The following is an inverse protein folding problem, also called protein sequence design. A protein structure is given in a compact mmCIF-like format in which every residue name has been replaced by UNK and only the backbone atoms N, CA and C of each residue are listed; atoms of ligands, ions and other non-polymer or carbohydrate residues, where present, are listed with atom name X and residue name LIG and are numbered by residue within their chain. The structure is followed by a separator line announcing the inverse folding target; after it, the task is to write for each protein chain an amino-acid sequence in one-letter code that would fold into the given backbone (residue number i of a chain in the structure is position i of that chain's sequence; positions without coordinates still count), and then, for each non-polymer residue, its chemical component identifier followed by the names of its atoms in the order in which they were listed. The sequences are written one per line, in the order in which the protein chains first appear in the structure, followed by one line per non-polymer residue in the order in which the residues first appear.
data_IF_486499072140
#
_entry.id   IF_486499072140
#
_cell.length_a   1.000
_cell.length_b   1.000
_cell.length_c   1.000
_cell.angle_alpha   90.00
_cell.angle_beta   90.00
_cell.angle_gamma   90.00
#
_symmetry.space_group_name_H-M   'P 1'
#
loop_
_entity.id
_entity.type
_entity.pdbx_description
1 polymer ?
#
# COMPACT_ATOMS: atom_id res chain seq x y z
N UNK A 1 -3.17 -39.07 -2.45
CA UNK A 1 -3.83 -37.85 -2.77
C UNK A 1 -3.12 -36.58 -2.40
N UNK A 2 -3.46 -36.28 -1.44
CA UNK A 2 -2.72 -34.83 -1.06
C UNK A 2 -2.15 -35.37 0.42
N UNK A 3 -0.40 -34.88 0.34
CA UNK A 3 0.24 -34.83 1.53
C UNK A 3 0.30 -33.79 2.67
N UNK A 4 -0.71 -32.47 2.10
CA UNK A 4 -0.87 -31.65 3.45
C UNK A 4 -2.24 -31.11 3.01
N UNK A 5 -3.20 -30.98 3.83
CA UNK A 5 -4.60 -30.71 4.04
C UNK A 5 -4.88 -29.65 4.81
N UNK A 6 -5.19 -28.48 4.26
CA UNK A 6 -5.73 -27.26 4.63
C UNK A 6 -7.08 -26.66 4.51
N UNK A 7 -7.73 -26.95 5.94
CA UNK A 7 -9.41 -26.29 5.88
C UNK A 7 -9.29 -24.24 6.30
N UNK A 8 -10.18 -24.19 5.16
CA UNK A 8 -10.54 -22.89 5.22
C UNK A 8 -11.62 -22.39 5.35
N UNK A 9 -11.53 -20.78 6.55
CA UNK A 9 -13.22 -20.59 6.80
C UNK A 9 -14.00 -20.37 5.53
N UNK A 10 -14.88 -19.77 5.99
CA UNK A 10 -15.80 -19.36 4.83
C UNK A 10 -16.31 -17.68 4.63
N UNK A 11 -16.08 -17.15 3.60
CA UNK A 11 -16.72 -15.82 3.34
C UNK A 11 -18.42 -15.87 4.18
N UNK A 12 -18.68 -14.79 4.78
CA UNK A 12 -20.10 -14.21 5.23
C UNK A 12 -20.28 -13.17 4.41
N UNK A 13 -21.66 -12.66 4.39
CA UNK A 13 -22.02 -11.17 4.33
C UNK A 13 -22.90 -10.72 5.10
N UNK A 14 -22.78 -9.78 5.64
CA UNK A 14 -23.57 -9.53 7.00
C UNK A 14 -23.57 -10.69 8.20
N UNK A 15 -22.67 -11.13 8.49
CA UNK A 15 -22.66 -12.68 9.38
C UNK A 15 -23.56 -14.17 8.50
N UNK A 16 -24.41 -13.82 7.86
CA UNK A 16 -24.79 -14.98 6.96
C UNK A 16 -23.97 -15.58 5.70
N UNK A 17 -24.09 -16.96 5.63
CA UNK A 17 -23.66 -17.95 4.98
C UNK A 17 -24.33 -17.40 3.41
N UNK A 18 -23.02 -16.94 2.76
CA UNK A 18 -23.48 -16.94 0.96
C UNK A 18 -23.92 -17.88 0.53
N UNK A 19 -25.15 -17.96 0.18
CA UNK A 19 -26.19 -18.99 -0.79
C UNK A 19 -27.05 -18.20 -2.34
N UNK A 20 -27.01 -19.25 -3.00
CA UNK A 20 -27.47 -18.93 -4.46
C UNK A 20 -28.95 -18.36 -3.55
N UNK A 21 -29.62 -19.62 -2.89
CA UNK A 21 -31.18 -19.20 -2.71
C UNK A 21 -31.27 -18.15 -2.03
N UNK A 22 -30.64 -17.50 -1.11
CA UNK A 22 -30.93 -16.19 -0.22
C UNK A 22 -30.54 -15.33 -1.51
N UNK A 23 -29.83 -15.05 -2.61
CA UNK A 23 -29.33 -14.05 -3.68
C UNK A 23 -28.05 -13.42 -3.27
N UNK A 24 -27.54 -13.47 -1.94
CA UNK A 24 -26.61 -12.40 -1.44
C UNK A 24 -25.15 -12.94 -1.97
N UNK A 25 -25.10 -13.80 -2.90
CA UNK A 25 -23.90 -13.92 -3.67
C UNK A 25 -22.97 -13.13 -4.20
N UNK A 26 -21.74 -12.98 -3.75
CA UNK A 26 -20.78 -11.88 -4.99
C UNK A 26 -20.22 -12.53 -5.38
N UNK A 27 -19.94 -12.99 -7.55
CA UNK A 27 -19.14 -13.41 -7.78
C UNK A 27 -17.59 -12.75 -7.51
N UNK A 28 -16.46 -13.31 -7.71
CA UNK A 28 -15.07 -13.12 -7.91
C UNK A 28 -14.97 -11.96 -8.50
N UNK A 29 -15.11 -11.96 -9.66
CA UNK A 29 -15.12 -11.27 -11.09
C UNK A 29 -16.07 -9.78 -10.61
N UNK A 30 -16.97 -9.35 -10.04
CA UNK A 30 -17.70 -8.43 -9.51
C UNK A 30 -16.33 -7.96 -8.68
N UNK A 31 -16.52 -8.68 -7.23
CA UNK A 31 -15.47 -7.84 -6.15
C UNK A 31 -14.31 -7.53 -7.03
N UNK A 32 -13.64 -8.18 -8.11
CA UNK A 32 -12.20 -7.80 -8.62
C UNK A 32 -12.40 -6.53 -9.58
N UNK A 33 -13.39 -6.89 -10.49
CA UNK A 33 -13.60 -5.45 -11.30
C UNK A 33 -14.34 -3.99 -10.29
N UNK A 34 -14.49 -4.27 -9.25
CA UNK A 34 -14.74 -2.65 -8.57
C UNK A 34 -13.63 -2.09 -7.41
N UNK A 35 -13.19 -3.81 -6.86
CA UNK A 35 -12.17 -3.12 -5.66
C UNK A 35 -10.42 -3.14 -6.12
N UNK A 36 -10.02 -4.26 -7.02
CA UNK A 36 -9.23 -4.51 -7.63
C UNK A 36 -8.60 -5.47 -6.55
N UNK A 37 -7.36 -6.46 -7.25
CA UNK A 37 -6.90 -7.26 -6.73
C UNK A 37 -6.21 -7.37 -4.70
N UNK A 38 -5.26 -6.46 -4.91
CA UNK A 38 -4.64 -5.71 -3.48
C UNK A 38 -5.80 -5.80 -2.87
N UNK A 39 -6.93 -5.42 -2.79
CA UNK A 39 -7.70 -4.61 -1.92
C UNK A 39 -8.42 -6.26 -1.45
N UNK A 40 -8.44 -7.15 -2.33
CA UNK A 40 -9.77 -8.21 -1.91
C UNK A 40 -7.99 -9.32 -1.60
N UNK A 41 -7.08 -8.67 -1.86
CA UNK A 41 -6.39 -10.30 -0.66
C UNK A 41 -6.05 -9.38 0.51
N UNK A 42 -5.95 -7.97 0.55
CA UNK A 42 -6.22 -7.54 2.00
C UNK A 42 -7.15 -8.00 2.77
N UNK A 43 -8.10 -7.77 2.28
CA UNK A 43 -9.38 -8.86 2.85
C UNK A 43 -9.22 -10.23 3.35
N UNK A 44 -8.65 -10.99 2.56
CA UNK A 44 -8.69 -12.41 2.69
C UNK A 44 -7.93 -12.45 3.48
N UNK A 45 -6.65 -12.01 3.75
CA UNK A 45 -5.51 -12.04 4.49
C UNK A 45 -6.16 -11.26 6.56
N UNK A 46 -7.27 -10.76 6.03
CA UNK A 46 -7.31 -9.53 7.88
C UNK A 46 -7.69 -10.73 8.55
N UNK A 47 -8.16 -11.88 8.48
CA UNK A 47 -8.77 -13.12 9.45
C UNK A 47 -7.30 -13.93 9.09
N UNK A 48 -7.38 -15.02 9.76
CA UNK A 48 -6.60 -16.48 10.32
C UNK A 48 -7.52 -17.02 8.83
N UNK A 49 -6.59 -17.37 8.55
CA UNK A 49 -7.54 -18.61 7.09
C UNK A 49 -8.18 -19.69 7.69
N UNK A 50 -8.28 -19.87 8.61
CA UNK A 50 -9.35 -20.81 9.47
C UNK A 50 -10.58 -20.70 9.63
N UNK A 51 -10.54 -19.48 9.73
CA UNK A 51 -11.57 -19.03 10.75
C UNK A 51 -12.74 -18.08 9.29
N UNK A 52 -13.99 -17.91 9.88
CA UNK A 52 -14.62 -17.26 8.88
C UNK A 52 -14.81 -15.84 8.54
N UNK A 53 -14.64 -15.44 7.72
CA UNK A 53 -14.75 -13.82 7.25
C UNK A 53 -15.88 -13.32 6.99
N UNK A 54 -16.06 -11.58 7.49
CA UNK A 54 -17.41 -11.21 6.87
C UNK A 54 -16.99 -10.01 6.39
N UNK A 55 -17.78 -10.29 4.75
CA UNK A 55 -17.74 -9.47 3.57
C UNK A 55 -18.78 -8.13 3.97
N UNK A 56 -18.16 -6.77 3.93
CA UNK A 56 -19.25 -6.04 3.63
C UNK A 56 -18.36 -4.25 2.96
N UNK A 57 -18.73 -3.92 2.14
CA UNK A 57 -18.80 -2.76 1.65
C UNK A 57 -17.91 -1.52 2.54
N UNK A 58 -18.30 -1.72 4.03
CA UNK A 58 -17.34 -0.80 4.96
C UNK A 58 -16.39 -1.48 5.29
N UNK A 59 -15.88 -2.55 4.83
CA UNK A 59 -14.44 -3.61 5.28
C UNK A 59 -13.85 -3.42 3.97
N UNK A 60 -14.17 -2.84 3.08
CA UNK A 60 -13.82 -3.38 1.75
C UNK A 60 -12.98 -1.51 1.41
N UNK A 61 -13.68 -0.89 2.06
CA UNK A 61 -13.46 0.87 2.28
C UNK A 61 -12.19 0.60 2.93
N UNK A 62 -12.01 -0.05 4.21
CA UNK A 62 -11.44 0.46 4.78
C UNK A 62 -9.86 -0.63 4.45
N UNK A 63 -10.15 -1.40 4.05
CA UNK A 63 -8.87 -2.12 3.22
C UNK A 63 -8.24 -1.45 1.82
N UNK A 64 -9.21 -0.37 1.26
CA UNK A 64 -8.80 0.94 0.51
C UNK A 64 -7.65 1.61 1.33
N UNK A 65 -7.67 2.30 2.52
CA UNK A 65 -7.52 3.12 3.04
C UNK A 65 -6.10 2.34 3.62
N UNK A 66 -5.87 1.04 3.85
CA UNK A 66 -5.11 0.09 4.08
C UNK A 66 -3.77 0.25 2.95
N UNK A 67 -4.54 0.11 1.59
CA UNK A 67 -3.53 0.13 0.71
C UNK A 67 -3.35 1.32 0.20
N UNK A 68 -3.81 2.35 0.10
CA UNK A 68 -3.50 4.28 -0.02
C UNK A 68 -2.07 4.22 0.76
N UNK A 69 -2.07 4.01 2.09
CA UNK A 69 -1.04 3.92 3.33
C UNK A 69 0.15 3.12 2.74
N UNK A 70 0.16 2.04 2.34
CA UNK A 70 1.35 0.92 2.02
C UNK A 70 1.82 1.99 0.77
N UNK A 71 1.01 2.43 -0.43
CA UNK A 71 1.38 2.74 -1.38
C UNK A 71 2.14 4.12 -1.10
N UNK A 72 1.54 5.24 -0.76
CA UNK A 72 2.43 6.19 0.45
C UNK A 72 3.86 5.78 1.03
N UNK A 73 3.89 4.47 1.77
CA UNK A 73 5.15 4.38 2.49
C UNK A 73 6.19 3.57 1.18
N UNK A 74 5.50 2.99 0.32
CA UNK A 74 6.25 2.52 -0.77
C UNK A 74 7.22 3.76 -1.72
N UNK A 75 6.47 4.76 -2.01
CA UNK A 75 6.99 5.91 -2.73
C UNK A 75 7.56 6.68 -1.75
N UNK A 76 7.46 7.02 -0.74
CA UNK A 76 7.94 7.66 0.09
C UNK A 76 9.67 7.23 0.01
N UNK A 77 9.79 5.85 -0.01
CA UNK A 77 10.85 4.81 0.30
C UNK A 77 11.79 4.42 -1.55
N UNK A 78 11.09 5.00 -2.29
CA UNK A 78 11.00 4.44 -3.85
C UNK A 78 12.04 6.10 -4.44
N UNK A 79 10.69 7.51 -3.71
CA UNK A 79 11.30 9.37 -4.37
C UNK A 79 12.36 9.37 -3.14
N UNK A 80 13.23 8.13 -2.12
CA UNK A 80 14.39 9.28 -1.62
C UNK A 80 15.03 9.69 -2.07
N UNK A 81 15.39 11.04 -1.47
CA UNK A 81 16.92 11.39 -1.95
C UNK A 81 18.03 12.16 -0.49
N UNK A 82 18.79 12.67 -1.22
CA UNK A 82 19.99 13.02 -0.36
C UNK A 82 20.33 11.84 0.56
N UNK A 83 21.29 12.29 1.31
CA UNK A 83 22.24 11.21 2.33
C UNK A 83 22.13 11.75 3.62
N UNK A 84 21.73 10.77 4.94
CA UNK A 84 21.86 11.48 6.07
C UNK A 84 22.75 11.53 7.14
N UNK A 85 23.69 12.08 7.98
CA UNK A 85 24.81 11.89 8.07
C UNK A 85 25.07 11.16 9.84
N UNK A 86 23.35 10.65 10.02
CA UNK A 86 22.87 10.09 11.47
C UNK A 86 22.64 8.87 10.41
N UNK A 87 23.48 7.59 10.77
CA UNK A 87 23.20 6.07 10.31
C UNK A 87 21.93 5.86 10.71
N UNK A 88 21.29 5.52 10.04
CA UNK A 88 19.64 4.58 10.45
C UNK A 88 20.00 3.37 10.47
N UNK A 89 19.97 2.92 12.12
CA UNK A 89 20.07 1.45 12.38
C UNK A 89 18.98 0.17 11.95
N UNK A 90 19.60 -1.06 11.48
CA UNK A 90 18.48 -2.05 10.91
C UNK A 90 18.04 -2.62 12.04
N UNK A 91 18.46 -2.39 13.45
CA UNK A 91 17.35 -3.06 14.63
C UNK A 91 15.87 -3.41 14.43
N UNK A 92 15.50 -1.66 14.17
CA UNK A 92 13.76 -2.19 14.39
C UNK A 92 13.19 -3.00 12.83
N UNK A 93 14.52 -2.57 11.48
CA UNK A 93 13.58 -3.71 10.80
C UNK A 93 13.75 -5.38 11.01
N UNK A 94 14.97 -5.51 11.68
CA UNK A 94 15.25 -6.80 11.79
C UNK A 94 14.43 -7.47 12.71
N UNK A 95 13.95 -6.51 14.00
CA UNK A 95 12.27 -6.68 14.84
C UNK A 95 11.38 -7.07 13.66
N UNK A 96 10.88 -6.26 12.93
CA UNK A 96 9.70 -6.31 12.01
C UNK A 96 9.76 -7.67 11.32
N UNK A 97 10.84 -7.64 10.92
CA UNK A 97 11.04 -9.43 9.87
C UNK A 97 11.06 -10.20 11.30
N UNK A 98 11.68 -10.73 12.05
CA UNK A 98 11.32 -11.51 12.51
C UNK A 98 9.93 -11.98 13.38
N UNK A 99 9.47 -10.51 14.15
CA UNK A 99 8.11 -10.83 14.16
C UNK A 99 6.94 -11.26 13.11
N UNK A 100 7.38 -10.80 11.57
CA UNK A 100 6.58 -11.38 11.00
C UNK A 100 6.90 -12.37 10.62
N UNK A 101 7.98 -13.02 10.03
CA UNK A 101 8.34 -14.26 10.32
C UNK A 101 8.11 -15.71 11.20
N UNK A 102 8.29 -14.85 12.11
CA UNK A 102 7.37 -16.07 13.38
C UNK A 102 6.21 -15.82 13.30
N UNK A 103 5.15 -15.09 13.14
CA UNK A 103 3.71 -15.05 12.76
C UNK A 103 3.20 -16.19 11.95
N UNK A 104 4.10 -16.44 10.73
CA UNK A 104 4.13 -16.66 9.45
C UNK A 104 4.40 -18.44 9.83
N UNK A 105 5.27 -18.79 10.63
CA UNK A 105 5.96 -19.83 11.19
C UNK A 105 4.89 -20.69 12.23
N UNK A 106 4.13 -19.68 12.68
CA UNK A 106 2.94 -20.23 13.87
C UNK A 106 1.74 -20.12 13.12
N UNK A 107 1.30 -21.23 12.41
CA UNK A 107 -0.01 -22.15 11.75
C UNK A 107 -0.05 -20.27 10.48
N UNK A 108 0.41 -20.04 9.98
CA UNK A 108 0.17 -19.01 9.31
C UNK A 108 -0.74 -17.95 9.55
N UNK A 109 -0.11 -17.52 10.56
CA UNK A 109 -0.73 -16.38 11.32
C UNK A 109 -0.89 -15.29 10.77
N UNK A 110 -1.81 -14.78 9.62
CA UNK A 110 -1.04 -13.55 8.71
C UNK A 110 -1.82 -12.63 9.52
N UNK A 111 -2.52 -12.48 10.52
CA UNK A 111 -3.15 -11.27 11.26
C UNK A 111 -2.24 -10.94 12.19
N UNK A 112 -1.72 -11.31 12.91
CA UNK A 112 0.13 -11.36 13.49
C UNK A 112 0.87 -10.58 12.84
N UNK A 113 1.03 -11.41 11.48
CA UNK A 113 1.98 -11.10 10.47
C UNK A 113 2.26 -9.57 9.97
N UNK A 114 0.60 -9.08 9.76
CA UNK A 114 0.02 -7.88 9.22
C UNK A 114 0.20 -6.92 10.14
N UNK A 115 0.29 -7.15 11.65
CA UNK A 115 0.76 -6.49 12.85
C UNK A 115 1.91 -5.95 12.71
N UNK A 116 3.30 -6.69 12.55
CA UNK A 116 4.16 -6.50 12.39
C UNK A 116 4.96 -5.63 10.50
N UNK A 117 4.33 -6.06 9.90
CA UNK A 117 3.70 -5.27 8.37
C UNK A 117 3.64 -3.83 8.92
N UNK A 118 2.46 -3.91 9.60
CA UNK A 118 2.02 -2.26 9.68
C UNK A 118 2.67 -1.17 10.79
N UNK A 119 3.23 -2.29 11.71
CA UNK A 119 4.37 -1.35 12.28
C UNK A 119 5.72 -1.18 11.43
N UNK A 120 6.02 -1.63 10.55
CA UNK A 120 7.05 -0.56 9.56
C UNK A 120 6.13 0.18 9.02
N UNK A 121 5.17 0.11 8.31
CA UNK A 121 4.46 1.11 7.68
C UNK A 121 4.41 2.58 8.74
N UNK A 122 3.96 2.01 9.72
CA UNK A 122 4.10 3.40 10.76
C UNK A 122 5.43 4.31 11.08
N UNK A 123 6.00 3.42 11.05
CA UNK A 123 7.67 3.89 11.31
C UNK A 123 8.04 4.72 9.95
N UNK A 124 8.06 4.62 8.54
CA UNK A 124 7.89 4.88 7.55
C UNK A 124 7.61 6.51 7.35
N UNK A 125 6.16 6.42 7.81
CA UNK A 125 5.29 7.01 7.76
C UNK A 125 5.77 8.44 8.90
N UNK A 126 6.22 8.01 9.98
CA UNK A 126 6.82 8.82 11.33
C UNK A 126 7.91 9.21 11.01
N UNK A 127 9.04 8.46 9.76
CA UNK A 127 10.66 9.50 9.00
C UNK A 127 9.97 10.22 7.93
N UNK A 128 8.96 9.64 7.19
CA UNK A 128 8.48 11.11 5.81
C UNK A 128 7.76 11.95 6.52
N UNK A 129 7.31 12.11 8.02
CA UNK A 129 6.22 13.29 8.65
C UNK A 129 7.89 13.84 9.49
N UNK A 130 8.97 13.70 9.71
CA UNK A 130 9.84 14.26 10.00
C UNK A 130 11.00 14.54 9.16
N UNK A 131 10.55 14.48 7.43
CA UNK A 131 11.15 14.51 6.23
C UNK A 131 12.81 13.93 6.70
N UNK A 132 12.98 12.72 7.50
CA UNK A 132 14.12 11.82 7.61
C UNK A 132 14.53 10.56 6.12
N UNK A 133 13.40 10.54 5.41
CA UNK A 133 13.49 9.51 4.74
C UNK A 133 14.46 10.02 3.82
N UNK A 134 15.68 9.12 3.53
CA UNK A 134 16.91 9.64 2.84
C UNK A 134 17.51 8.10 1.73
N UNK A 135 18.44 8.49 0.86
CA UNK A 135 18.70 7.04 -0.01
C UNK A 135 19.49 5.97 1.32
N UNK A 136 20.33 6.64 2.13
CA UNK A 136 20.51 5.51 3.22
C UNK A 136 19.62 4.67 3.97
N UNK A 137 18.53 5.83 4.81
CA UNK A 137 17.13 4.87 5.03
C UNK A 137 16.26 3.62 3.98
N UNK A 138 16.86 4.35 3.07
CA UNK A 138 15.72 3.75 2.21
C UNK A 138 16.32 2.71 1.73
N UNK A 139 17.35 2.59 1.47
CA UNK A 139 18.26 1.35 1.32
C UNK A 139 18.04 0.20 2.46
N UNK A 140 17.97 0.66 3.78
CA UNK A 140 17.62 -0.50 4.65
C UNK A 140 16.17 -0.86 4.58
N UNK A 141 15.24 -0.16 4.46
CA UNK A 141 14.17 -0.27 4.98
C UNK A 141 13.13 -0.99 3.72
N UNK A 142 13.55 -0.48 2.40
CA UNK A 142 13.09 -0.71 1.25
C UNK A 142 12.93 -2.13 0.84
N UNK A 143 14.11 -2.53 0.80
CA UNK A 143 14.10 -4.04 0.57
C UNK A 143 13.33 -5.26 1.32
N UNK A 144 13.17 -5.08 3.24
CA UNK A 144 12.29 -5.77 3.85
C UNK A 144 10.65 -5.20 3.07
N UNK A 145 10.01 -3.74 3.18
CA UNK A 145 8.91 -4.16 2.81
C UNK A 145 8.82 -4.28 1.55
N UNK A 146 9.25 -4.91 0.80
CA UNK A 146 9.33 -5.44 -0.66
C UNK A 146 9.52 -6.69 -0.47
N UNK A 147 10.15 -7.39 0.07
CA UNK A 147 9.55 -8.55 0.30
C UNK A 147 8.65 -9.40 1.71
N UNK A 148 8.24 -8.45 2.44
CA UNK A 148 6.94 -8.86 2.97
C UNK A 148 5.64 -8.44 1.91
N UNK A 149 6.18 -7.55 1.62
CA UNK A 149 4.86 -7.04 0.46
C UNK A 149 4.54 -8.44 -0.80
N UNK A 150 5.59 -8.88 -1.28
CA UNK A 150 6.01 -10.08 -1.72
C UNK A 150 5.77 -11.27 -1.61
N UNK A 151 5.65 -11.41 -0.03
CA UNK A 151 4.71 -12.93 0.68
C UNK A 151 3.16 -12.54 1.22
N UNK A 152 2.83 -11.37 1.23
CA UNK A 152 1.78 -11.17 1.24
C UNK A 152 0.72 -11.01 -0.18
N UNK A 153 1.81 -11.23 -1.16
CA UNK A 153 1.43 -10.92 -2.52
C UNK A 153 0.50 -9.41 -2.98
N UNK A 154 1.00 -8.17 -2.58
CA UNK A 154 0.53 -7.16 -2.62
C UNK A 154 1.29 -6.40 -3.80
N UNK A 155 0.64 -6.08 -4.81
CA UNK A 155 1.27 -5.58 -6.11
C UNK A 155 1.34 -3.95 -6.22
N UNK A 156 2.13 -3.01 -5.90
CA UNK A 156 2.25 -1.90 -5.79
C UNK A 156 2.59 -1.18 -7.49
N UNK A 157 1.92 -0.52 -8.22
CA UNK A 157 2.29 -0.11 -9.42
C UNK A 157 3.86 0.70 -9.68
N UNK A 158 4.67 -0.50 -10.27
CA UNK A 158 5.64 0.28 -10.29
C UNK A 158 5.92 1.07 -11.93
N UNK A 159 6.75 2.13 -11.12
CA UNK A 159 7.32 3.25 -12.79
C UNK A 159 8.85 2.65 -12.85
N UNK A 160 8.95 3.60 -13.89
CA UNK A 160 10.25 3.33 -15.10
C UNK A 160 10.61 4.61 -14.14
N UNK A 161 12.49 4.66 -14.74
CA UNK A 161 13.16 5.52 -14.67
C UNK A 161 12.69 7.12 -15.17
N UNK A 162 12.67 6.72 -16.53
CA UNK A 162 12.12 7.82 -17.59
C UNK A 162 10.52 8.12 -16.95
N UNK A 163 9.74 7.49 -16.65
CA UNK A 163 8.41 7.74 -15.80
C UNK A 163 8.32 8.86 -14.54
N UNK A 164 9.59 8.49 -13.96
CA UNK A 164 9.64 9.57 -12.66
C UNK A 164 10.09 10.81 -13.29
N UNK A 165 11.18 10.56 -14.17
CA UNK A 165 11.93 12.02 -14.79
C UNK A 165 10.59 12.37 -15.47
N UNK A 166 9.87 12.54 -16.09
CA UNK A 166 8.66 13.16 -16.36
C UNK A 166 7.80 13.92 -15.93
N UNK A 167 7.43 12.54 -14.48
CA UNK A 167 6.89 13.42 -13.49
C UNK A 167 7.12 14.70 -12.72
N UNK A 168 8.65 13.89 -12.39
CA UNK A 168 9.53 15.28 -11.78
C UNK A 168 9.24 16.64 -12.44
N UNK A 169 9.62 16.48 -13.95
CA UNK A 169 9.53 17.59 -14.92
C UNK A 169 8.30 18.47 -14.43
N UNK A 170 7.15 17.73 -14.84
CA UNK A 170 6.06 18.25 -14.71
C UNK A 170 5.83 18.85 -13.49
N UNK A 171 6.10 18.65 -12.23
CA UNK A 171 5.79 19.26 -11.41
C UNK A 171 6.95 20.50 -10.65
N UNK A 172 7.61 20.45 -11.35
CA UNK A 172 8.60 21.22 -11.12
C UNK A 172 8.26 22.48 -12.33
N UNK A 173 7.75 22.23 -13.26
CA UNK A 173 6.91 23.35 -14.49
C UNK A 173 5.58 23.90 -13.35
N UNK A 174 4.90 22.81 -13.21
CA UNK A 174 3.73 23.32 -12.24
C UNK A 174 4.07 24.56 -10.96
N UNK A 175 5.43 24.04 -10.24
CA UNK A 175 6.14 24.65 -9.48
C UNK A 175 6.13 26.55 -9.45
N UNK A 176 6.56 26.39 -10.74
CA UNK A 176 7.38 27.94 -11.28
C UNK A 176 5.89 28.07 -11.61
N UNK A 177 4.90 27.87 -12.66
CA UNK A 177 3.61 28.19 -12.74
C UNK A 177 3.12 28.99 -10.97
N UNK A 178 3.13 28.28 -9.98
CA UNK A 178 2.37 28.83 -9.03
C UNK A 178 3.36 30.04 -8.52
N UNK A 179 4.58 30.03 -8.78
CA UNK A 179 5.62 30.86 -8.47
C UNK A 179 5.10 32.23 -9.08
N UNK A 180 4.87 32.34 -10.64
CA UNK A 180 4.30 32.92 -10.93
C UNK A 180 2.87 33.72 -10.93
N UNK A 181 2.24 33.01 -10.22
CA UNK A 181 0.78 33.10 -9.82
C UNK A 181 0.13 32.70 -10.91
N UNK A 182 0.92 32.08 -12.07
CA UNK A 182 -0.26 31.59 -13.30
C UNK A 182 -0.59 30.40 -12.57
N UNK A 183 -2.28 30.54 -12.15
CA UNK A 183 -2.59 29.21 -11.54
C UNK A 183 -3.40 28.71 -12.60
N UNK A 184 -3.66 29.16 -13.71
CA UNK A 184 -4.55 28.11 -14.70
C UNK A 184 -3.80 27.19 -15.57
N UNK A 185 -2.45 27.49 -15.95
CA UNK A 185 -1.49 26.81 -16.45
C UNK A 185 -0.90 25.53 -15.13
N UNK A 186 -0.83 25.93 -14.13
CA UNK A 186 -0.48 25.24 -13.13
C UNK A 186 -1.76 23.86 -12.30
N UNK A 187 -2.67 24.50 -12.50
CA UNK A 187 -4.22 23.33 -12.70
C UNK A 187 -4.07 22.24 -13.62
N UNK A 188 -4.10 23.28 -15.11
CA UNK A 188 -3.73 22.16 -16.31
C UNK A 188 -2.44 21.20 -15.67
N UNK A 189 -1.55 21.73 -15.61
CA UNK A 189 -0.28 19.99 -15.19
C UNK A 189 -0.86 19.40 -13.76
N UNK A 190 -1.40 19.81 -12.81
CA UNK A 190 -2.27 19.02 -12.15
C UNK A 190 -3.32 18.31 -12.38
N UNK A 191 -4.04 18.13 -13.24
CA UNK A 191 -5.34 17.95 -14.36
C UNK A 191 -4.08 16.18 -15.06
N UNK A 192 -3.18 16.83 -15.96
CA UNK A 192 -2.66 15.88 -16.12
C UNK A 192 -1.88 14.84 -15.65
N UNK A 193 -1.33 15.32 -13.95
CA UNK A 193 -0.69 14.75 -13.25
C UNK A 193 -1.87 13.51 -12.46
N UNK A 194 -3.05 13.96 -12.52
CA UNK A 194 -4.01 13.15 -11.82
C UNK A 194 -4.81 12.10 -13.27
N UNK A 195 -4.47 12.11 -14.53
CA UNK A 195 -5.10 11.48 -15.32
C UNK A 195 -3.90 10.12 -15.36
N UNK A 196 -2.83 10.40 -14.94
CA UNK A 196 -1.93 9.28 -14.96
C UNK A 196 -2.24 8.54 -13.46
N UNK A 197 -3.32 8.69 -12.49
CA UNK A 197 -3.45 8.17 -11.53
C UNK A 197 -2.55 8.99 -10.24
N UNK A 198 -1.58 9.84 -10.28
CA UNK A 198 -0.83 10.36 -9.49
C UNK A 198 -1.55 11.13 -8.50
N UNK A 199 -0.86 10.90 -7.49
CA UNK A 199 -1.56 12.02 -6.14
C UNK A 199 -0.57 12.33 -5.05
N UNK A 200 -0.11 14.20 -5.30
CA UNK A 200 0.48 14.97 -4.63
C UNK A 200 0.64 14.57 -3.00
N UNK A 201 1.98 14.07 -1.90
CA UNK A 201 1.81 13.90 -1.01
C UNK A 201 2.70 15.21 -0.55
N UNK A 202 1.65 16.22 0.36
CA UNK A 202 2.62 17.91 0.75
C UNK A 202 3.02 17.23 2.16
N UNK A 203 4.26 17.38 2.19
CA UNK A 203 5.23 17.66 3.51
C UNK A 203 5.31 19.13 3.79
N UNK A 204 6.41 19.57 4.68
CA UNK A 204 6.47 20.46 5.04
C UNK A 204 7.57 21.39 4.30
N UNK A 205 8.12 21.10 3.94
CA UNK A 205 9.42 21.69 2.84
C UNK A 205 9.03 21.07 1.40
N UNK A 206 9.11 19.76 1.39
CA UNK A 206 8.88 18.90 -0.02
C UNK A 206 7.40 18.41 -0.28
N UNK A 207 7.04 18.12 -1.69
CA UNK A 207 6.10 17.40 -2.08
C UNK A 207 6.79 16.45 -2.98
N UNK A 208 5.86 15.16 -2.43
CA UNK A 208 6.04 14.12 -2.98
C UNK A 208 4.90 13.27 -3.85
N UNK A 209 5.02 12.24 -4.23
CA UNK A 209 3.88 11.74 -5.08
C UNK A 209 3.43 10.14 -4.95
N UNK A 210 2.82 9.73 -5.68
CA UNK A 210 2.41 8.30 -5.27
C UNK A 210 2.17 8.18 -6.72
N UNK A 211 1.71 6.82 -6.98
CA UNK A 211 0.92 6.65 -8.64
C UNK A 211 0.27 5.49 -7.88
N UNK A 212 -1.26 5.53 -8.16
CA UNK A 212 -1.98 4.39 -7.01
C UNK A 212 -2.61 3.90 -8.03
N UNK A 213 -3.16 2.64 -7.81
CA UNK A 213 -4.18 1.71 -8.19
C UNK A 213 -5.41 2.41 -8.75
N UNK A 214 -6.34 2.02 -9.53
CA UNK A 214 -7.38 2.98 -9.60
C UNK A 214 -8.54 2.05 -9.22
N UNK A 215 -9.34 2.48 -8.97
CA UNK A 215 -10.20 1.45 -7.56
C UNK A 215 -11.48 2.13 -8.54
N UNK A 216 -12.99 1.14 -8.87
CA UNK A 216 -13.78 1.84 -9.27
C UNK A 216 -15.36 2.60 -8.35
N UNK A 217 -14.66 1.49 -7.10
CA UNK A 217 -15.69 1.53 -6.18
C UNK A 217 -15.36 3.17 -4.83
N UNK A 218 -13.92 3.76 -4.95
CA UNK A 218 -13.60 4.80 -4.63
C UNK A 218 -13.70 5.58 -5.15
#
# INVERSE_FOLDING_TARGET
FAKIWMHVGMITINGEKMSKSIGNVKSVSHVLENWGSNIIRLFCLSGHYSKPIDYSEKIMMENVTKLRQIEASYYELRLAEGMNKKSYTNEFVNECKEEFDSALNNDFNIPVALTAFYKLIREINSLAADEKITCDVSSIILPELERMMDILGINIVKISDDEKDEINHLIEKRNVYRNEKNFDEADKIREQIAEKNITFIDHKNSTRWVKREKIKAE
#
